data_IF_195679856163
#
_entry.id   IF_195679856163
#
_cell.length_a   1.000
_cell.length_b   1.000
_cell.length_c   1.000
_cell.angle_alpha   90.00
_cell.angle_beta   90.00
_cell.angle_gamma   90.00
#
_symmetry.space_group_name_H-M   'P 1'
#
loop_
_entity.id
_entity.type
_entity.pdbx_description
1 polymer ?
#
# COMPACT_ATOMS: atom_id res chain seq x y z
N UNK A 1 -12.88 14.74 -8.84
CA UNK A 1 -12.54 14.11 -7.34
C UNK A 1 -10.61 13.70 -7.30
N UNK A 2 -9.48 13.52 -7.88
CA UNK A 2 -8.29 13.11 -7.73
C UNK A 2 -7.40 14.50 -7.04
N UNK A 3 -7.96 15.39 -7.40
CA UNK A 3 -7.34 16.92 -7.11
C UNK A 3 -8.08 17.13 -5.76
N UNK A 4 -9.07 16.74 -5.56
CA UNK A 4 -9.35 17.16 -3.79
C UNK A 4 -8.88 16.14 -2.73
N UNK A 5 -8.46 15.00 -2.97
CA UNK A 5 -8.09 13.64 -2.72
C UNK A 5 -6.56 14.39 -1.93
N UNK A 6 -5.94 14.55 -3.44
CA UNK A 6 -4.71 15.47 -3.15
C UNK A 6 -5.02 16.45 -1.92
N UNK A 7 -5.28 17.72 -2.45
CA UNK A 7 -5.60 18.80 -1.23
C UNK A 7 -6.10 18.18 0.09
N UNK A 8 -7.15 16.80 0.32
CA UNK A 8 -7.01 16.73 1.74
C UNK A 8 -5.95 15.90 1.98
N UNK A 9 -4.87 15.20 1.44
CA UNK A 9 -3.90 14.70 2.13
C UNK A 9 -2.95 15.44 2.34
N UNK A 10 -2.72 16.56 1.30
CA UNK A 10 -2.04 17.86 1.63
C UNK A 10 -2.33 18.20 3.07
N UNK A 11 -3.66 18.51 3.40
CA UNK A 11 -4.22 19.61 4.53
C UNK A 11 -3.98 18.62 5.59
N UNK A 12 -4.06 17.41 5.48
CA UNK A 12 -3.74 16.34 6.38
C UNK A 12 -2.49 16.07 7.12
N UNK A 13 -1.26 16.34 5.95
CA UNK A 13 -0.06 16.47 6.42
C UNK A 13 0.74 17.37 7.29
N UNK A 14 -0.25 18.75 6.47
CA UNK A 14 0.19 19.78 7.13
C UNK A 14 -0.30 20.18 8.41
N UNK A 15 -1.33 19.35 8.83
CA UNK A 15 -1.85 19.48 10.56
C UNK A 15 -1.01 18.39 11.08
N UNK A 16 -0.24 17.02 10.96
CA UNK A 16 0.01 16.14 11.44
C UNK A 16 1.53 16.56 11.94
N UNK A 17 2.18 17.23 10.78
CA UNK A 17 3.68 17.50 11.42
C UNK A 17 4.23 18.87 12.19
N UNK A 18 3.23 19.74 12.25
CA UNK A 18 3.24 20.82 12.59
C UNK A 18 3.68 20.92 14.63
N UNK A 19 3.75 20.05 14.59
CA UNK A 19 3.48 19.33 16.02
C UNK A 19 4.94 18.36 16.64
N UNK A 20 5.93 18.28 15.24
CA UNK A 20 7.06 17.29 15.81
C UNK A 20 8.49 18.90 15.93
N UNK A 21 8.52 19.62 17.05
CA UNK A 21 9.16 20.16 17.07
C UNK A 21 10.79 19.69 16.87
N UNK A 22 12.03 20.50 16.44
CA UNK A 22 13.13 20.75 16.38
C UNK A 22 13.85 19.99 14.65
N UNK A 23 13.24 20.18 13.60
CA UNK A 23 13.75 19.58 12.09
C UNK A 23 13.65 20.22 11.02
N UNK A 24 14.17 21.53 10.77
CA UNK A 24 13.71 22.45 9.64
C UNK A 24 13.06 21.74 8.30
N UNK A 25 11.92 21.65 8.63
CA UNK A 25 10.95 20.85 7.39
C UNK A 25 11.57 21.49 6.24
N UNK A 26 12.33 20.41 5.60
CA UNK A 26 12.69 21.16 3.67
C UNK A 26 11.39 20.83 3.45
N UNK A 27 10.96 21.90 2.76
CA UNK A 27 9.49 21.96 1.86
C UNK A 27 10.45 22.37 0.64
N UNK A 28 11.39 22.54 -0.11
CA UNK A 28 12.07 22.38 -1.29
C UNK A 28 12.06 20.98 -1.80
N UNK A 29 11.92 20.00 -0.96
CA UNK A 29 11.50 18.23 -1.24
C UNK A 29 10.29 18.34 -2.09
N UNK A 30 9.54 19.21 -1.09
CA UNK A 30 7.72 19.11 -1.42
C UNK A 30 7.79 19.95 -3.09
N UNK A 31 8.25 21.27 -2.91
CA UNK A 31 7.45 22.29 -4.01
C UNK A 31 8.33 20.99 -4.92
N UNK A 32 9.39 20.57 -4.96
CA UNK A 32 10.08 19.73 -6.54
C UNK A 32 9.62 18.50 -6.43
N UNK A 33 8.72 17.91 -5.64
CA UNK A 33 7.91 16.85 -5.68
C UNK A 33 6.80 16.94 -6.52
N UNK A 34 6.28 18.29 -5.91
CA UNK A 34 4.77 18.60 -6.68
C UNK A 34 5.10 19.20 -7.77
N UNK A 35 6.01 19.92 -8.09
CA UNK A 35 6.41 20.66 -10.11
C UNK A 35 6.93 19.19 -10.99
N UNK A 36 7.12 17.97 -10.00
CA UNK A 36 7.63 16.87 -11.01
C UNK A 36 6.72 16.41 -11.67
N UNK A 37 5.61 16.41 -10.54
CA UNK A 37 4.45 15.41 -10.40
C UNK A 37 3.47 16.51 -11.56
N UNK A 38 3.53 17.74 -11.57
CA UNK A 38 2.58 18.78 -12.01
C UNK A 38 3.24 18.73 -13.58
N UNK A 39 4.23 18.25 -14.19
CA UNK A 39 5.15 18.30 -15.10
C UNK A 39 4.79 16.81 -16.03
N UNK A 40 4.30 15.77 -14.99
CA UNK A 40 3.72 14.52 -16.37
C UNK A 40 3.15 14.25 -17.19
N UNK A 41 2.99 13.36 -17.53
CA UNK A 41 1.56 13.71 -19.10
C UNK A 41 0.68 12.92 -18.03
N UNK A 42 -0.57 12.86 -18.13
CA UNK A 42 -1.43 12.07 -17.64
C UNK A 42 -1.56 10.76 -18.17
N UNK A 43 -1.00 10.47 -19.15
CA UNK A 43 -0.95 8.92 -19.65
C UNK A 43 0.22 8.44 -19.06
N UNK A 44 1.49 8.50 -17.68
CA UNK A 44 1.82 7.76 -17.05
C UNK A 44 1.47 7.38 -15.41
N UNK A 45 0.03 8.63 -15.18
CA UNK A 45 -0.57 8.58 -14.44
C UNK A 45 -1.37 7.55 -14.28
N UNK A 46 -2.28 7.72 -15.57
CA UNK A 46 -2.91 6.13 -15.85
C UNK A 46 -2.57 4.62 -16.43
N UNK A 47 -1.33 4.74 -16.59
CA UNK A 47 -0.88 3.52 -16.53
C UNK A 47 -0.05 3.03 -15.40
N UNK A 48 0.49 4.29 -14.75
CA UNK A 48 0.87 3.51 -13.34
C UNK A 48 0.18 3.24 -12.28
N UNK A 49 -0.89 3.88 -12.33
CA UNK A 49 -2.06 3.21 -11.36
C UNK A 49 -3.20 2.29 -11.89
N UNK A 50 -2.98 2.07 -13.49
CA UNK A 50 -3.79 1.07 -13.95
C UNK A 50 -2.85 -0.17 -13.75
N UNK A 51 -1.46 -0.04 -14.09
CA UNK A 51 -0.35 -1.32 -13.28
C UNK A 51 -0.63 -1.78 -12.10
N UNK A 52 -0.46 -0.59 -11.74
CA UNK A 52 -1.27 -0.63 -9.60
C UNK A 52 -2.49 -1.56 -9.16
N UNK A 53 -2.98 -1.12 -9.51
CA UNK A 53 -4.33 -1.48 -9.19
C UNK A 53 -5.06 -3.03 -10.16
N UNK A 54 -4.55 -2.67 -11.50
CA UNK A 54 -5.56 -3.92 -12.10
C UNK A 54 -4.41 -5.30 -12.60
N UNK A 55 -3.21 -4.90 -12.66
CA UNK A 55 -2.48 -6.37 -12.56
C UNK A 55 -1.98 -6.44 -11.08
N UNK A 56 -1.57 -5.70 -10.28
CA UNK A 56 -1.85 -6.12 -8.90
C UNK A 56 -3.07 -7.10 -8.52
N UNK A 57 -4.20 -6.70 -8.84
CA UNK A 57 -5.71 -7.11 -8.32
C UNK A 57 -5.53 -8.56 -9.41
N UNK A 58 -5.69 -8.75 -10.54
CA UNK A 58 -5.17 -10.09 -11.20
C UNK A 58 -4.17 -10.99 -10.73
N UNK A 59 -3.19 -10.97 -10.50
CA UNK A 59 -2.15 -11.30 -9.58
C UNK A 59 -1.90 -11.80 -8.54
N UNK A 60 -2.63 -10.86 -7.22
CA UNK A 60 -3.10 -11.30 -5.71
C UNK A 60 -4.36 -12.12 -5.66
N UNK A 61 -4.71 -11.23 -6.53
CA UNK A 61 -6.14 -12.77 -5.92
C UNK A 61 -6.19 -14.04 -6.19
N UNK A 62 -5.11 -14.79 -7.40
CA UNK A 62 -5.31 -16.23 -7.14
C UNK A 62 -4.46 -16.76 -6.30
N UNK A 63 -3.45 -15.89 -5.93
CA UNK A 63 -2.17 -16.12 -4.89
C UNK A 63 -2.95 -16.43 -3.34
N UNK A 64 -3.66 -15.57 -2.93
CA UNK A 64 -4.83 -15.16 -2.28
C UNK A 64 -5.55 -16.59 -1.67
N UNK A 65 -6.37 -16.85 -2.83
CA UNK A 65 -7.51 -17.82 -3.05
C UNK A 65 -6.43 -18.99 -2.79
N UNK A 66 -5.42 -19.43 -3.54
CA UNK A 66 -5.01 -20.76 -3.26
C UNK A 66 -4.08 -20.99 -1.84
N UNK A 67 -3.37 -19.93 -1.75
CA UNK A 67 -3.07 -19.87 -0.06
C UNK A 67 -4.23 -20.28 1.11
N UNK A 68 -5.80 -19.56 0.42
CA UNK A 68 -6.78 -19.58 1.77
C UNK A 68 -7.10 -20.75 1.75
N UNK A 69 -7.34 -21.77 -0.07
CA UNK A 69 -7.71 -22.85 -0.14
C UNK A 69 -6.83 -23.92 0.62
N UNK A 70 -5.44 -24.03 0.94
CA UNK A 70 -4.40 -25.09 0.93
C UNK A 70 -4.34 -24.48 2.56
N UNK A 71 -4.53 -23.55 3.40
CA UNK A 71 -5.04 -23.21 4.81
C UNK A 71 -5.90 -24.27 4.81
N UNK A 72 -7.16 -23.97 4.29
CA UNK A 72 -8.85 -24.27 4.74
C UNK A 72 -8.60 -26.42 4.78
N UNK A 73 -7.45 -26.72 3.66
CA UNK A 73 -7.94 -28.08 3.54
C UNK A 73 -6.90 -29.19 4.97
N UNK A 74 -5.41 -27.71 5.86
CA UNK A 74 -5.03 -28.16 6.53
C UNK A 74 -5.99 -28.19 7.87
N UNK A 75 -7.02 -27.62 8.04
CA UNK A 75 -7.94 -27.18 9.04
C UNK A 75 -9.59 -27.95 8.41
N UNK A 76 -9.07 -28.69 8.20
CA UNK A 76 -11.00 -29.42 7.88
C UNK A 76 -12.14 -29.21 9.24
N UNK A 77 -13.21 -29.16 8.91
CA UNK A 77 -14.51 -28.32 10.34
C UNK A 77 -14.43 -26.90 10.37
N UNK A 78 -14.14 -26.02 9.60
CA UNK A 78 -14.27 -25.18 10.20
C UNK A 78 -15.04 -24.50 9.25
N UNK A 79 -15.75 -23.45 10.32
CA UNK A 79 -17.01 -22.58 9.08
C UNK A 79 -16.59 -21.39 8.74
N UNK A 80 -16.56 -21.67 7.28
CA UNK A 80 -16.72 -20.61 6.58
C UNK A 80 -17.23 -19.54 7.00
N UNK A 81 -16.19 -18.46 7.64
CA UNK A 81 -16.71 -16.87 7.83
C UNK A 81 -16.83 -15.93 6.76
N UNK A 82 -17.53 -16.07 5.89
CA UNK A 82 -17.23 -15.43 4.52
C UNK A 82 -18.28 -13.97 4.99
N UNK A 83 -17.20 -13.08 5.35
CA UNK A 83 -17.53 -11.59 5.70
C UNK A 83 -16.54 -10.88 5.05
N UNK A 84 -15.54 -11.16 3.74
CA UNK A 84 -14.82 -10.36 3.50
C UNK A 84 -14.07 -10.21 2.00
N UNK A 85 -15.11 -10.77 0.99
CA UNK A 85 -14.64 -11.08 -0.51
C UNK A 85 -14.45 -9.26 -0.86
N UNK A 86 -15.70 -8.12 -0.69
CA UNK A 86 -15.97 -6.88 -1.57
C UNK A 86 -14.79 -6.52 -0.49
N UNK A 87 -15.15 -5.93 0.83
CA UNK A 87 -14.33 -4.91 1.47
C UNK A 87 -12.39 -5.50 1.58
N UNK A 88 -12.35 -6.54 1.51
CA UNK A 88 -11.33 -6.64 1.52
C UNK A 88 -10.34 -6.36 -0.10
N UNK A 89 -11.48 -6.67 -1.11
CA UNK A 89 -10.62 -6.13 -2.32
C UNK A 89 -10.59 -5.15 -2.34
N UNK A 90 -12.25 -3.85 -1.73
CA UNK A 90 -11.72 -2.46 -1.46
C UNK A 90 -10.44 -1.71 -0.94
N UNK A 91 -10.18 -2.41 0.14
CA UNK A 91 -9.36 -2.21 0.71
C UNK A 91 -7.30 -2.22 0.53
N UNK A 92 -7.68 -3.79 -0.35
CA UNK A 92 -6.32 -3.88 -1.44
C UNK A 92 -6.14 -3.21 -2.32
N UNK A 93 -7.55 -2.63 -3.14
CA UNK A 93 -7.57 -1.12 -4.05
C UNK A 93 -6.72 0.06 -3.47
N UNK A 94 -7.13 0.68 -2.33
CA UNK A 94 -7.16 1.44 -1.78
C UNK A 94 -5.88 1.63 -1.07
N UNK A 95 -5.20 0.48 -0.66
CA UNK A 95 -3.90 0.60 -0.42
C UNK A 95 -3.40 0.51 -1.48
N UNK A 96 -2.71 0.23 -2.57
CA UNK A 96 -2.53 0.01 -3.86
C UNK A 96 -2.08 1.83 -4.57
N UNK A 97 -2.89 2.47 -4.37
CA UNK A 97 -3.42 3.81 -4.45
C UNK A 97 -2.86 4.45 -3.75
N UNK A 98 -2.87 4.14 -2.52
CA UNK A 98 -2.34 5.07 -1.53
C UNK A 98 -0.39 4.67 -1.71
N UNK A 99 -0.17 3.76 -1.65
CA UNK A 99 1.00 3.24 -1.71
C UNK A 99 1.53 3.89 -3.06
N UNK A 100 1.05 3.71 -4.02
CA UNK A 100 1.69 4.43 -5.19
C UNK A 100 1.94 6.06 -5.17
N UNK A 101 0.51 6.49 -4.41
CA UNK A 101 0.61 8.10 -3.87
C UNK A 101 2.03 8.45 -3.16
N UNK A 102 2.32 7.74 -1.84
CA UNK A 102 3.51 8.19 -1.10
C UNK A 102 4.54 7.82 -1.62
N UNK A 103 4.95 6.61 -2.64
CA UNK A 103 5.81 6.58 -2.85
C UNK A 103 6.21 7.71 -4.29
N UNK A 104 5.58 8.01 -4.88
CA UNK A 104 5.57 9.21 -5.88
C UNK A 104 5.72 10.42 -5.82
N UNK A 105 4.79 10.42 -4.13
CA UNK A 105 5.02 12.15 -3.23
C UNK A 105 6.47 12.16 -2.53
N UNK A 106 7.38 11.10 -2.39
CA UNK A 106 8.04 10.71 -1.91
C UNK A 106 8.10 10.49 -0.18
N UNK A 107 7.28 9.94 0.12
CA UNK A 107 7.21 9.59 1.49
C UNK A 107 6.78 8.36 1.68
N UNK A 108 8.30 7.45 1.66
CA UNK A 108 8.07 6.14 1.82
C UNK A 108 7.64 5.45 3.18
N UNK A 109 7.60 6.33 4.36
CA UNK A 109 7.91 5.91 5.58
C UNK A 109 6.25 5.72 5.73
N UNK A 110 5.49 6.68 5.03
CA UNK A 110 4.12 6.52 4.95
C UNK A 110 3.41 5.01 4.71
N UNK A 111 4.15 4.17 3.78
CA UNK A 111 3.93 2.79 3.20
C UNK A 111 4.47 1.75 5.34
N UNK A 112 5.57 2.04 5.62
CA UNK A 112 5.81 1.47 7.19
C UNK A 112 5.44 1.78 7.69
N UNK A 113 4.39 2.96 8.19
CA UNK A 113 3.60 3.33 9.15
C UNK A 113 2.30 2.57 9.13
N UNK A 114 1.78 2.77 7.96
CA UNK A 114 0.57 1.78 7.62
C UNK A 114 0.74 0.90 7.44
N UNK A 115 1.73 -0.37 7.12
CA UNK A 115 1.65 -1.77 7.72
C UNK A 115 2.01 -2.06 8.98
N UNK A 116 2.46 -0.95 10.09
CA UNK A 116 2.83 -1.27 11.37
C UNK A 116 1.19 -1.11 12.28
N UNK A 117 0.28 -0.50 11.45
CA UNK A 117 -0.54 -0.07 12.11
C UNK A 117 -1.26 -1.19 11.68
N UNK A 118 -1.71 -1.89 10.53
CA UNK A 118 -2.09 -2.68 9.75
C UNK A 118 -1.76 -3.88 10.96
N UNK A 119 -0.86 -4.52 11.01
CA UNK A 119 -0.17 -5.42 11.85
C UNK A 119 -0.49 -5.65 13.05
N UNK A 120 -0.44 -4.30 14.09
CA UNK A 120 -0.75 -3.84 15.26
C UNK A 120 -2.60 -4.28 15.24
N UNK A 121 -3.60 -4.31 14.54
CA UNK A 121 -4.26 -4.19 14.36
C UNK A 121 -5.03 -5.58 14.73
N UNK A 122 -4.43 -6.97 13.69
CA UNK A 122 -4.41 -7.72 13.51
C UNK A 122 -3.61 -9.04 14.89
N UNK A 123 -2.71 -7.92 15.36
CA UNK A 123 -1.69 -9.20 16.58
C UNK A 123 -2.71 -10.14 17.30
N UNK A 124 -4.09 -10.00 17.67
CA UNK A 124 -4.17 -10.69 18.28
C UNK A 124 -5.28 -11.34 17.72
N UNK A 125 -5.57 -11.74 16.26
CA UNK A 125 -5.89 -12.84 15.58
C UNK A 125 -4.44 -13.78 15.08
N UNK A 126 -3.62 -13.29 15.25
CA UNK A 126 -2.22 -14.05 15.00
C UNK A 126 -1.74 -14.61 15.95
N UNK A 127 -2.33 -14.90 17.26
CA UNK A 127 -1.44 -15.67 18.20
C UNK A 127 -1.55 -17.60 18.08
N UNK A 128 -0.09 -17.83 18.29
CA UNK A 128 0.18 -19.26 17.72
C UNK A 128 -1.04 -20.27 18.57
N UNK A 129 -1.57 -19.71 19.87
CA UNK A 129 -2.70 -20.32 20.12
C UNK A 129 -3.97 -20.43 19.64
N UNK A 130 -4.13 -19.73 18.56
CA UNK A 130 -5.34 -19.28 17.58
C UNK A 130 -5.34 -20.18 16.36
N UNK A 131 -6.57 -21.47 15.93
CA UNK A 131 -6.17 -22.24 15.00
C UNK A 131 -5.46 -21.59 13.85
N UNK A 132 -4.62 -22.03 13.00
CA UNK A 132 -4.31 -21.53 11.87
C UNK A 132 -3.63 -19.80 12.31
N UNK A 133 -2.90 -19.32 13.24
CA UNK A 133 -2.68 -18.26 13.60
C UNK A 133 -1.48 -17.86 12.59
N UNK A 134 -0.13 -18.68 12.30
CA UNK A 134 0.30 -18.74 11.11
C UNK A 134 0.46 -18.40 9.96
N UNK A 135 -0.97 -19.46 9.68
CA UNK A 135 -1.19 -19.22 8.22
C UNK A 135 -1.90 -18.09 8.02
N UNK A 136 -2.77 -17.38 8.27
CA UNK A 136 -2.86 -16.04 8.65
C UNK A 136 -2.17 -15.08 8.49
N UNK A 137 -0.89 -14.90 9.11
CA UNK A 137 0.00 -14.21 8.70
C UNK A 137 1.15 -14.30 7.95
N UNK A 138 0.89 -15.58 7.12
CA UNK A 138 1.84 -15.89 6.18
C UNK A 138 0.71 -15.12 5.04
N UNK A 139 0.21 -15.24 4.90
CA UNK A 139 -1.34 -14.89 3.82
C UNK A 139 -1.38 -13.41 4.04
N UNK A 140 -1.32 -12.54 5.06
CA UNK A 140 -1.40 -11.18 5.32
C UNK A 140 -0.06 -10.47 5.12
N UNK A 141 1.11 -11.29 5.27
CA UNK A 141 2.15 -10.60 4.80
C UNK A 141 2.59 -10.71 3.36
N UNK A 142 1.99 -12.17 2.54
CA UNK A 142 2.47 -12.33 1.19
C UNK A 142 1.41 -11.07 0.70
N UNK A 143 0.52 -10.88 0.89
CA UNK A 143 -0.83 -10.25 0.48
C UNK A 143 -0.41 -8.35 0.34
N UNK A 144 0.60 -7.76 1.31
CA UNK A 144 0.71 -6.89 1.58
C UNK A 144 2.08 -6.94 1.29
N UNK A 145 3.49 -7.27 0.93
CA UNK A 145 4.65 -7.51 -0.44
C UNK A 145 4.39 -7.48 -1.42
N UNK A 146 3.34 -8.10 -2.06
CA UNK A 146 2.64 -7.93 -3.28
C UNK A 146 2.18 -7.00 -3.67
N UNK A 147 1.36 -5.95 -2.42
CA UNK A 147 0.82 -5.05 -2.95
C UNK A 147 1.94 -3.56 -3.24
N UNK A 148 2.83 -3.97 -2.11
CA UNK A 148 3.96 -2.49 -2.44
C UNK A 148 4.59 -3.15 -3.51
N UNK A 149 4.92 -4.37 -3.96
CA UNK A 149 6.07 -4.51 -5.38
C UNK A 149 4.86 -3.72 -6.09
N UNK A 150 3.45 -4.07 -6.39
CA UNK A 150 2.80 -3.53 -7.79
C UNK A 150 2.23 -2.05 -7.35
N UNK A 151 2.80 -1.83 -6.33
CA UNK A 151 2.73 0.01 -5.93
C UNK A 151 3.86 0.33 -6.69
N UNK A 152 4.85 0.02 -6.44
CA UNK A 152 6.47 0.59 -6.16
C UNK A 152 6.53 0.59 -7.97
N UNK A 153 6.28 -0.33 -8.67
CA UNK A 153 6.47 -0.67 -10.25
C UNK A 153 5.08 0.36 -10.63
N UNK A 154 4.18 0.75 -9.97
CA UNK A 154 3.57 1.81 -10.70
C UNK A 154 4.29 3.04 -10.53
N UNK A 155 4.33 3.00 -9.46
CA UNK A 155 5.24 4.64 -9.03
C UNK A 155 6.57 4.94 -9.68
N UNK A 156 7.39 3.82 -10.29
CA UNK A 156 8.42 3.71 -10.96
C UNK A 156 8.08 4.24 -12.68
N UNK A 157 6.68 3.72 -13.20
CA UNK A 157 6.55 4.32 -14.28
C UNK A 157 5.93 5.46 -14.35
N UNK A 158 5.20 6.33 -13.34
CA UNK A 158 5.17 7.63 -12.84
C UNK A 158 6.58 8.62 -12.65
N UNK A 159 7.52 8.10 -11.72
CA UNK A 159 8.62 8.65 -11.69
C UNK A 159 9.87 7.84 -11.75
N UNK A 160 10.40 7.58 -13.07
CA UNK A 160 11.80 6.57 -13.06
C UNK A 160 12.25 6.77 -12.42
N UNK A 161 12.87 8.71 -12.02
CA UNK A 161 14.26 8.70 -10.63
C UNK A 161 14.10 8.02 -10.03
N UNK A 162 12.63 7.88 -9.58
CA UNK A 162 12.56 7.14 -7.93
C UNK A 162 14.13 5.74 -8.16
N UNK A 163 13.77 5.04 -8.81
CA UNK A 163 14.45 4.01 -8.91
C UNK A 163 15.80 4.25 -8.06
N UNK A 164 16.29 5.26 -9.13
CA UNK A 164 17.90 5.85 -9.17
C UNK A 164 18.22 6.20 -7.68
N UNK A 165 17.28 7.18 -7.08
CA UNK A 165 17.48 7.24 -5.88
C UNK A 165 17.27 6.92 -4.64
N UNK A 166 16.56 5.34 -4.91
CA UNK A 166 16.76 4.32 -3.69
C UNK A 166 18.00 3.95 -3.92
N UNK A 167 18.67 3.45 -4.78
CA UNK A 167 20.18 2.64 -5.60
C UNK A 167 21.24 3.46 -4.73
N UNK A 168 20.80 4.77 -4.52
CA UNK A 168 22.31 5.95 -4.49
C UNK A 168 22.34 5.89 -3.25
N UNK A 169 21.43 5.68 -2.49
CA UNK A 169 21.36 6.03 -0.88
C UNK A 169 21.28 4.60 0.35
#
# INVERSE_FOLDING_TARGET
MLGLVLLLLSYLFELKFKSVDTGEIDFSIFITTFGYLKSQPFSKYFFGYGISVVVGHIFINPINQWMRSERNRRQPGRKKKDRGGLLSELVGITERVAYTTALIAGYPQFVGLWLTLKFAGRWKEWQPEKPGGWGRVNIFLVGNILSILFSFAGAVIIRPNLFLKLTQS
#
